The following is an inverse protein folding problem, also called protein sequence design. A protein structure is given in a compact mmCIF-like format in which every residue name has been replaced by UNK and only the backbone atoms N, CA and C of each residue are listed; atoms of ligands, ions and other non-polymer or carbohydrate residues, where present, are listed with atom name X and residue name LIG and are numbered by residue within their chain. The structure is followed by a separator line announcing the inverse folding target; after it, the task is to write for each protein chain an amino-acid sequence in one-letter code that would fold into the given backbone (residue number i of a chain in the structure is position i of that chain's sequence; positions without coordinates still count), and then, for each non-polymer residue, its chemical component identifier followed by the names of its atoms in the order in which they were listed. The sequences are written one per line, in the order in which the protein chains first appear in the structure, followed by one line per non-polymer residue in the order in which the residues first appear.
data_IF_094984569150
#
_entry.id   IF_094984569150
#
_cell.length_a   1.000
_cell.length_b   1.000
_cell.length_c   1.000
_cell.angle_alpha   90.00
_cell.angle_beta   90.00
_cell.angle_gamma   90.00
#
_symmetry.space_group_name_H-M   'P 1'
#
loop_
_entity.id
_entity.type
_entity.pdbx_description
1 polymer ?
#
# COMPACT_ATOMS: atom_id res chain seq x y z
N UNK A 1 13.70 -1.04 -29.59
CA UNK A 1 14.35 -0.02 -28.47
C UNK A 1 13.92 -0.15 -27.13
N UNK A 2 15.16 -0.34 -26.36
CA UNK A 2 14.62 -0.27 -24.66
C UNK A 2 15.25 0.62 -24.60
N UNK A 3 13.80 1.99 -23.99
CA UNK A 3 14.03 3.31 -23.06
C UNK A 3 15.21 2.71 -22.58
N UNK A 4 15.99 3.91 -22.04
CA UNK A 4 16.98 3.84 -21.35
C UNK A 4 16.27 4.17 -19.93
N UNK A 5 16.61 3.27 -18.86
CA UNK A 5 16.17 2.83 -17.49
C UNK A 5 16.73 3.99 -16.60
N UNK A 6 15.98 5.10 -16.50
CA UNK A 6 16.13 6.11 -15.83
C UNK A 6 16.45 5.66 -13.96
N UNK A 7 17.72 5.32 -14.02
CA UNK A 7 17.66 5.43 -12.38
C UNK A 7 17.73 6.22 -11.85
N UNK A 8 16.94 6.19 -10.81
CA UNK A 8 16.12 7.24 -9.42
C UNK A 8 18.04 7.69 -9.10
N UNK A 9 17.39 8.87 -8.53
CA UNK A 9 18.96 9.58 -8.23
C UNK A 9 18.29 10.28 -7.15
N UNK A 10 17.39 9.78 -5.93
CA UNK A 10 16.90 10.20 -4.82
C UNK A 10 18.20 10.03 -3.78
N UNK A 11 18.10 10.84 -3.21
CA UNK A 11 19.54 10.72 -2.04
C UNK A 11 18.60 11.49 -0.70
N UNK A 12 18.58 10.97 0.27
CA UNK A 12 18.21 11.31 1.73
C UNK A 12 19.42 11.15 3.20
N UNK A 13 18.92 11.48 4.02
CA UNK A 13 19.79 10.56 5.19
C UNK A 13 19.81 9.57 5.15
N UNK A 14 18.88 8.57 5.09
CA UNK A 14 18.43 7.47 4.98
C UNK A 14 18.89 6.57 3.45
N UNK A 15 18.51 7.39 2.27
CA UNK A 15 18.42 6.46 1.58
C UNK A 15 19.36 6.70 0.44
N UNK A 16 20.14 6.32 -0.24
CA UNK A 16 20.83 6.73 -2.03
C UNK A 16 20.48 5.27 -2.92
N UNK A 17 19.14 6.03 -3.77
CA UNK A 17 18.54 5.29 -4.33
C UNK A 17 19.16 4.78 -5.64
N UNK A 18 20.41 5.22 -6.25
CA UNK A 18 21.49 5.22 -6.96
C UNK A 18 22.68 4.29 -6.99
N UNK A 19 22.37 3.57 -5.58
CA UNK A 19 22.75 2.06 -4.62
C UNK A 19 22.20 0.69 -4.63
N UNK A 20 20.74 1.23 -4.98
CA UNK A 20 20.29 0.36 -4.88
C UNK A 20 20.08 -1.28 -6.42
N UNK A 21 20.38 -2.11 -6.19
CA UNK A 21 20.93 -3.27 -7.17
C UNK A 21 19.12 -3.58 -7.67
N UNK A 22 19.39 -3.50 -8.79
CA UNK A 22 18.31 -3.31 -9.82
C UNK A 22 18.88 -4.40 -10.97
N UNK A 23 20.49 -4.66 -11.17
CA UNK A 23 20.46 -5.09 -12.50
C UNK A 23 20.52 -6.64 -12.73
N UNK A 24 20.47 -7.13 -14.07
CA UNK A 24 20.56 -8.18 -14.16
C UNK A 24 19.18 -9.17 -14.09
N UNK A 25 19.36 -10.37 -13.12
CA UNK A 25 18.49 -11.04 -12.25
C UNK A 25 17.10 -9.92 -11.45
N UNK A 26 18.27 -9.25 -11.08
CA UNK A 26 16.96 -7.90 -10.27
C UNK A 26 16.22 -7.11 -10.47
N UNK A 27 16.82 -7.40 -11.91
CA UNK A 27 15.48 -6.31 -13.24
C UNK A 27 15.04 -6.84 -13.84
N UNK A 28 14.55 -8.86 -13.42
CA UNK A 28 13.61 -9.55 -14.41
C UNK A 28 12.00 -8.60 -14.26
N UNK A 29 12.19 -8.57 -13.13
CA UNK A 29 10.56 -7.99 -12.65
C UNK A 29 9.90 -7.19 -13.22
N UNK A 30 10.80 -5.67 -13.96
CA UNK A 30 10.53 -4.73 -14.25
C UNK A 30 10.07 -4.98 -16.14
N UNK A 31 8.88 -5.77 -16.42
CA UNK A 31 8.78 -6.54 -17.73
C UNK A 31 7.60 -5.90 -18.66
N UNK A 32 7.24 -4.71 -17.57
CA UNK A 32 5.83 -4.14 -18.04
C UNK A 32 6.05 -2.34 -18.61
N UNK A 33 5.41 -2.16 -18.84
CA UNK A 33 5.26 -0.44 -19.72
C UNK A 33 5.79 0.27 -18.36
N UNK A 34 6.84 1.15 -18.23
CA UNK A 34 7.29 1.80 -17.42
C UNK A 34 5.61 3.02 -17.00
N UNK A 35 6.09 3.53 -15.53
CA UNK A 35 4.79 4.56 -15.40
C UNK A 35 4.81 5.60 -16.39
N UNK A 36 3.82 6.02 -16.35
CA UNK A 36 3.31 7.20 -17.22
C UNK A 36 1.74 8.03 -16.84
N UNK A 37 1.71 8.67 -17.15
CA UNK A 37 0.35 9.39 -16.89
C UNK A 37 -0.83 8.83 -16.71
N UNK A 38 -1.08 7.54 -17.23
CA UNK A 38 -2.32 6.73 -16.67
C UNK A 38 -2.19 5.38 -15.50
N UNK A 39 -0.96 5.90 -15.23
CA UNK A 39 -0.79 5.21 -13.76
C UNK A 39 -0.61 5.93 -12.15
N UNK A 40 -1.69 5.36 -12.30
CA UNK A 40 -2.89 5.85 -10.54
C UNK A 40 -2.33 5.39 -9.47
N UNK A 41 -1.59 6.33 -8.69
CA UNK A 41 -1.02 5.99 -7.20
C UNK A 41 -2.33 6.63 -6.36
N UNK A 42 -3.15 6.54 -5.67
CA UNK A 42 -4.37 6.62 -5.06
C UNK A 42 -4.73 6.50 -3.30
N UNK A 43 -4.73 8.05 -2.64
CA UNK A 43 -4.84 7.35 -1.02
C UNK A 43 -6.21 8.08 -0.82
N UNK A 44 -6.79 7.67 0.40
CA UNK A 44 -8.04 8.06 1.20
C UNK A 44 -7.30 8.17 2.99
N UNK A 45 -7.66 9.44 2.95
CA UNK A 45 -7.43 9.85 4.15
C UNK A 45 -8.98 10.26 4.95
N UNK A 46 -8.67 10.58 6.30
CA UNK A 46 -9.38 11.44 6.97
C UNK A 46 -8.53 12.09 8.45
N UNK A 47 -8.52 12.55 8.26
CA UNK A 47 -7.80 13.60 9.87
C UNK A 47 -8.74 14.00 10.71
N UNK A 48 -9.40 12.79 11.29
CA UNK A 48 -10.23 13.31 12.78
C UNK A 48 -9.66 14.34 13.85
N UNK A 49 -8.78 14.34 13.47
CA UNK A 49 -7.57 14.87 14.58
C UNK A 49 -6.42 15.51 13.95
N UNK A 50 -6.44 16.76 13.76
CA UNK A 50 -4.91 17.81 13.33
C UNK A 50 -4.18 16.82 13.75
N UNK A 51 -3.83 16.64 15.65
CA UNK A 51 -2.34 15.60 15.82
C UNK A 51 -2.15 14.23 14.96
N UNK A 52 -3.56 14.46 14.81
CA UNK A 52 -3.04 12.82 14.27
C UNK A 52 -1.93 12.74 12.70
N UNK A 53 -1.95 14.12 12.44
CA UNK A 53 -1.04 14.72 10.97
C UNK A 53 -0.46 15.08 11.30
N UNK A 54 0.42 15.79 13.04
CA UNK A 54 1.71 16.54 13.06
C UNK A 54 2.54 15.02 13.43
N UNK A 55 1.58 13.87 13.75
CA UNK A 55 2.29 12.92 14.74
C UNK A 55 2.81 12.17 13.36
N UNK A 56 2.11 12.08 12.28
CA UNK A 56 2.36 11.37 10.88
C UNK A 56 3.48 12.09 9.58
N UNK A 57 3.27 13.12 9.69
CA UNK A 57 3.57 14.24 9.13
C UNK A 57 4.92 14.11 8.50
N UNK A 58 6.28 13.51 9.08
CA UNK A 58 7.11 13.54 8.94
C UNK A 58 7.38 12.14 7.95
N UNK A 59 6.88 10.57 8.72
CA UNK A 59 7.06 9.72 7.87
C UNK A 59 6.18 10.01 6.69
N UNK A 60 4.71 10.53 6.30
CA UNK A 60 4.47 10.53 5.08
C UNK A 60 5.28 11.67 4.40
N UNK A 61 5.82 12.31 4.44
CA UNK A 61 6.47 13.09 3.89
C UNK A 61 7.69 12.10 3.39
N UNK A 62 7.92 11.70 3.67
CA UNK A 62 9.59 10.51 3.30
C UNK A 62 9.22 10.04 2.34
N UNK A 63 7.37 9.01 2.69
CA UNK A 63 7.27 8.02 1.84
C UNK A 63 6.61 8.69 0.73
N UNK A 64 5.96 9.97 0.39
CA UNK A 64 5.69 10.39 -0.45
C UNK A 64 7.02 11.62 -1.19
N UNK A 65 8.07 11.60 -0.85
CA UNK A 65 9.44 11.93 -1.14
C UNK A 65 10.03 10.73 -2.38
N UNK A 66 9.95 9.66 -1.85
CA UNK A 66 10.76 8.64 -1.86
C UNK A 66 9.47 8.26 -3.27
N UNK A 67 7.86 8.44 -3.20
CA UNK A 67 7.36 7.59 -4.71
C UNK A 67 7.48 8.92 -5.58
N UNK A 68 7.26 9.77 -5.22
CA UNK A 68 8.14 11.11 -6.23
C UNK A 68 8.83 10.52 -7.21
N UNK A 69 10.09 10.51 -6.59
CA UNK A 69 11.47 9.84 -6.97
C UNK A 69 11.53 8.09 -7.95
N UNK A 70 10.38 7.12 -7.61
CA UNK A 70 10.34 5.82 -7.46
C UNK A 70 9.23 5.99 -8.92
N UNK A 71 8.25 6.77 -9.06
CA UNK A 71 7.02 6.88 -9.78
C UNK A 71 6.85 8.23 -10.39
N UNK A 72 8.23 9.06 -11.34
CA UNK A 72 7.91 9.94 -11.39
C UNK A 72 6.94 10.22 -12.44
N UNK A 73 6.46 9.93 -13.25
CA UNK A 73 5.27 9.91 -14.19
C UNK A 73 3.83 9.74 -13.98
N UNK A 74 3.91 9.14 -12.54
CA UNK A 74 2.58 7.98 -12.61
C UNK A 74 1.82 9.14 -12.14
N UNK A 75 0.36 9.94 -11.73
CA UNK A 75 -0.60 10.68 -11.54
C UNK A 75 -0.45 10.31 -9.86
N UNK A 76 -0.46 10.99 -9.01
CA UNK A 76 -0.92 10.71 -7.89
C UNK A 76 -2.05 11.57 -7.41
N UNK A 77 -2.69 11.13 -6.37
CA UNK A 77 -4.13 11.78 -5.90
C UNK A 77 -4.00 11.14 -4.67
N UNK A 78 -4.55 12.29 -3.79
CA UNK A 78 -5.08 12.35 -2.15
C UNK A 78 -6.87 12.42 -2.32
N UNK A 79 -7.29 11.76 -1.92
CA UNK A 79 -8.95 11.53 -1.23
C UNK A 79 -8.54 12.38 0.03
N UNK A 80 -8.96 13.39 0.33
CA UNK A 80 -8.73 13.90 1.58
C UNK A 80 -10.44 14.03 2.38
N UNK A 81 -10.89 13.38 3.31
CA UNK A 81 -12.42 13.41 3.78
C UNK A 81 -11.67 14.85 5.16
N UNK A 82 -13.22 15.68 5.35
CA UNK A 82 -13.11 16.78 5.83
C UNK A 82 -11.87 17.56 5.32
N UNK A 83 -11.58 18.28 6.54
CA UNK A 83 -11.04 20.26 6.68
C UNK A 83 -9.58 19.47 6.65
N UNK A 84 -8.61 20.74 5.68
CA UNK A 84 -7.44 20.27 5.85
C UNK A 84 -6.64 20.44 7.21
N UNK A 85 -5.60 19.74 7.50
CA UNK A 85 -5.17 19.28 8.75
C UNK A 85 -4.41 20.71 8.82
N UNK A 86 -3.73 21.98 8.16
CA UNK A 86 -2.78 22.71 8.26
C UNK A 86 -3.15 23.59 7.00
N UNK A 87 -2.59 24.88 7.03
CA UNK A 87 -3.09 25.92 5.88
C UNK A 87 -2.32 25.67 4.57
N UNK A 88 -1.04 25.38 5.04
CA UNK A 88 -0.49 24.60 3.89
C UNK A 88 -0.06 23.20 3.53
N UNK A 89 -1.04 22.88 3.84
CA UNK A 89 -1.33 21.00 3.55
C UNK A 89 -1.27 20.95 2.05
N UNK A 90 -2.32 21.02 1.45
CA UNK A 90 -2.59 21.14 -0.16
C UNK A 90 -0.87 21.43 -1.16
N UNK A 91 -0.31 22.57 -0.27
CA UNK A 91 0.92 23.22 -1.16
C UNK A 91 2.01 21.83 -0.94
N UNK A 92 1.78 21.32 0.18
CA UNK A 92 3.25 20.28 0.82
C UNK A 92 2.35 19.35 0.24
N UNK A 93 1.51 18.89 -0.19
CA UNK A 93 1.30 17.50 -0.91
C UNK A 93 1.86 17.68 -2.22
N UNK A 94 1.20 18.84 -3.03
CA UNK A 94 1.84 19.48 -4.32
C UNK A 94 3.05 19.21 -4.66
N UNK A 95 4.01 19.88 -3.81
CA UNK A 95 5.24 19.71 -3.31
C UNK A 95 6.18 18.57 -3.95
N UNK A 96 5.51 17.37 -3.22
CA UNK A 96 5.50 15.92 -3.78
C UNK A 96 5.20 15.45 -5.00
N UNK A 97 4.54 16.41 -5.89
CA UNK A 97 3.89 15.40 -6.82
C UNK A 97 2.08 15.12 -6.59
N UNK A 98 1.61 15.47 -5.47
CA UNK A 98 0.22 14.80 -4.94
C UNK A 98 -1.00 15.36 -5.09
N UNK A 99 -1.72 15.48 -5.76
CA UNK A 99 -3.25 16.50 -6.07
C UNK A 99 -3.90 15.96 -5.47
N UNK A 100 -4.31 16.89 -4.30
CA UNK A 100 -5.41 16.49 -2.97
C UNK A 100 -6.96 17.31 -3.31
N UNK A 101 -7.72 16.24 -3.66
CA UNK A 101 -8.71 16.06 -3.78
C UNK A 101 -10.05 16.22 -2.54
N UNK A 102 -10.85 17.47 -2.28
CA UNK A 102 -11.59 17.04 -0.82
C UNK A 102 -12.77 16.36 -0.87
N UNK A 103 -13.07 15.60 -0.49
CA UNK A 103 -14.39 14.68 -0.18
C UNK A 103 -15.37 15.38 1.15
N UNK A 104 -16.47 15.83 0.43
CA UNK A 104 -17.29 15.51 1.61
C UNK A 104 -17.67 14.09 2.54
N UNK A 105 -17.34 13.94 4.03
CA UNK A 105 -17.50 12.89 4.47
C UNK A 105 -18.40 13.68 5.77
N UNK A 106 -18.87 12.23 6.34
CA UNK A 106 -19.65 12.70 7.79
C UNK A 106 -18.37 12.37 8.89
N UNK A 107 -18.30 13.31 10.14
CA UNK A 107 -17.34 13.16 10.62
C UNK A 107 -17.37 12.16 11.55
N UNK A 108 -18.36 11.46 11.38
CA UNK A 108 -18.55 10.27 12.09
C UNK A 108 -17.86 9.40 11.99
N UNK A 109 -17.65 9.16 10.56
CA UNK A 109 -16.92 8.02 9.77
C UNK A 109 -15.49 7.75 10.03
N UNK A 110 -14.97 6.14 10.41
CA UNK A 110 -13.50 6.18 10.27
C UNK A 110 -12.77 6.00 9.05
N UNK A 111 -11.92 7.34 9.18
CA UNK A 111 -10.89 7.11 7.53
C UNK A 111 -10.42 6.28 6.66
N UNK A 112 -10.14 4.92 7.68
CA UNK A 112 -9.08 4.17 7.11
C UNK A 112 -10.63 3.16 6.43
N UNK A 113 -11.63 3.19 6.68
CA UNK A 113 -12.95 2.07 6.41
C UNK A 113 -13.54 3.47 5.60
N UNK A 114 -13.80 4.47 5.14
CA UNK A 114 -14.11 5.15 3.94
C UNK A 114 -13.44 5.14 2.81
N UNK A 115 -12.23 4.87 2.90
CA UNK A 115 -11.28 5.28 1.61
C UNK A 115 -11.83 4.50 0.29
N UNK A 116 -11.97 3.34 0.65
CA UNK A 116 -12.35 2.46 -0.16
C UNK A 116 -13.87 3.25 -0.75
N UNK A 117 -14.70 3.44 -0.46
CA UNK A 117 -15.64 3.94 -1.07
C UNK A 117 -15.27 5.32 -1.83
N UNK A 118 -14.75 6.30 -1.46
CA UNK A 118 -14.12 7.18 -1.81
C UNK A 118 -12.96 7.06 -2.91
N UNK A 119 -12.47 6.37 -3.15
CA UNK A 119 -11.63 5.66 -4.38
C UNK A 119 -12.61 5.29 -5.29
N UNK A 120 -13.77 4.38 -4.92
CA UNK A 120 -14.43 3.15 -5.85
C UNK A 120 -15.35 4.82 -6.38
N UNK A 121 -16.09 5.91 -6.31
CA UNK A 121 -16.23 6.76 -6.63
C UNK A 121 -15.63 7.44 -7.47
N UNK A 122 -14.10 8.02 -7.34
CA UNK A 122 -13.55 8.97 -7.51
C UNK A 122 -12.93 7.61 -9.47
N UNK A 123 -12.74 6.12 -8.99
CA UNK A 123 -12.03 5.17 -10.35
C UNK A 123 -14.06 5.51 -11.23
N UNK A 124 -15.13 5.28 -10.63
CA UNK A 124 -16.06 5.26 -11.59
C UNK A 124 -16.26 6.45 -12.22
N UNK A 125 -15.44 7.74 -11.82
CA UNK A 125 -15.74 8.99 -12.57
C UNK A 125 -14.69 9.05 -13.75
N UNK A 126 -13.65 8.13 -13.46
CA UNK A 126 -12.39 8.58 -13.89
C UNK A 126 -11.29 7.30 -14.66
N UNK A 127 -11.92 6.37 -14.86
CA UNK A 127 -11.63 5.04 -15.00
C UNK A 127 -10.63 4.76 -16.44
N UNK A 128 -11.35 5.29 -17.02
CA UNK A 128 -11.10 5.48 -18.83
C UNK A 128 -9.46 6.45 -18.33
N UNK A 129 -8.88 7.63 -17.46
CA UNK A 129 -7.82 8.05 -17.31
C UNK A 129 -7.00 7.09 -17.38
N UNK A 130 -6.92 5.99 -16.68
CA UNK A 130 -5.90 5.10 -15.87
C UNK A 130 -6.12 3.89 -16.54
N UNK A 131 -5.01 3.05 -16.91
CA UNK A 131 -4.49 1.47 -16.95
C UNK A 131 -4.74 0.52 -16.30
N UNK A 132 -3.57 0.80 -15.30
CA UNK A 132 -2.78 0.92 -13.71
C UNK A 132 -3.71 1.71 -12.39
N UNK A 133 -3.91 0.98 -11.11
CA UNK A 133 -3.95 1.92 -10.24
C UNK A 133 -3.28 0.88 -9.35
N UNK A 134 -2.54 1.97 -8.15
CA UNK A 134 -2.18 1.56 -7.35
C UNK A 134 -3.05 2.14 -5.70
N UNK A 135 -3.47 1.55 -5.14
CA UNK A 135 -4.23 1.99 -3.52
C UNK A 135 -3.22 1.59 -2.79
N UNK A 136 -3.08 2.74 -2.04
CA UNK A 136 -1.97 2.59 -0.49
C UNK A 136 -2.56 3.35 0.22
N UNK A 137 -2.12 3.30 2.09
CA UNK A 137 -1.59 3.96 2.87
C UNK A 137 -0.72 5.31 2.76
N UNK A 138 -1.38 5.91 2.60
CA UNK A 138 -0.39 7.28 2.43
C UNK A 138 0.86 7.57 3.99
N UNK A 139 1.19 7.11 4.50
CA UNK A 139 2.04 7.25 5.18
C UNK A 139 3.01 6.50 5.02
N UNK A 140 3.18 4.79 4.65
CA UNK A 140 3.66 3.91 5.07
C UNK A 140 4.30 3.16 4.06
N UNK A 141 3.54 3.71 2.54
CA UNK A 141 3.73 2.97 1.44
C UNK A 141 5.09 3.30 0.51
N UNK A 142 6.34 2.46 -0.06
CA UNK A 142 7.21 3.28 -0.18
C UNK A 142 7.63 2.54 -1.98
N UNK A 143 7.56 3.52 -2.70
CA UNK A 143 8.19 2.83 -3.96
C UNK A 143 9.64 2.91 -4.14
N UNK A 144 10.63 2.56 -4.06
CA UNK A 144 11.94 2.77 -4.05
C UNK A 144 12.57 2.51 -5.85
N UNK A 145 11.81 1.98 -6.77
CA UNK A 145 11.64 2.12 -8.26
C UNK A 145 10.69 1.80 -8.75
N UNK A 146 10.48 1.64 -10.35
CA UNK A 146 8.88 1.37 -10.92
C UNK A 146 8.15 0.60 -10.72
N UNK A 147 7.71 0.49 -9.48
CA UNK A 147 6.71 -0.45 -9.13
C UNK A 147 5.53 -0.93 -10.34
N UNK A 148 4.92 0.23 -10.88
CA UNK A 148 3.99 -0.14 -12.24
C UNK A 148 4.68 -1.16 -13.21
N UNK A 149 5.75 -0.48 -13.45
CA UNK A 149 6.41 -1.98 -14.48
C UNK A 149 6.51 -3.08 -14.16
N UNK A 150 6.30 -3.99 -13.01
CA UNK A 150 5.78 -5.08 -12.67
C UNK A 150 4.60 -5.53 -12.64
N UNK A 151 3.45 -5.02 -13.00
CA UNK A 151 2.21 -5.75 -13.00
C UNK A 151 1.57 -4.94 -14.04
N UNK A 152 0.50 -5.84 -15.24
CA UNK A 152 -0.19 -5.10 -15.75
C UNK A 152 -1.32 -4.72 -15.53
N UNK A 153 -2.10 -4.17 -16.31
CA UNK A 153 -3.66 -4.16 -16.72
C UNK A 153 -4.60 -4.54 -16.59
N UNK A 154 -4.15 -6.05 -16.70
CA UNK A 154 -4.87 -7.39 -17.03
C UNK A 154 -4.74 -8.43 -15.22
N UNK A 155 -3.88 -7.95 -14.29
CA UNK A 155 -3.69 -8.23 -13.19
C UNK A 155 -4.53 -7.65 -12.28
N UNK A 156 -4.62 -8.04 -11.10
CA UNK A 156 -5.25 -7.79 -9.81
C UNK A 156 -4.15 -7.98 -8.39
N UNK A 157 -3.36 -7.48 -7.82
CA UNK A 157 -2.95 -8.04 -6.57
C UNK A 157 -3.77 -7.38 -4.41
N UNK A 158 -3.87 -8.41 -4.03
CA UNK A 158 -3.54 -8.33 -2.91
C UNK A 158 -2.55 -8.40 -2.38
N UNK A 159 -2.06 -8.12 -0.59
CA UNK A 159 -1.15 -8.47 -0.41
C UNK A 159 -0.99 -8.90 1.12
N UNK A 160 0.10 -10.18 1.60
CA UNK A 160 -0.40 -10.71 2.54
C UNK A 160 0.48 -9.54 3.68
N UNK A 161 0.02 -9.54 4.91
CA UNK A 161 0.78 -9.08 6.19
C UNK A 161 2.18 -9.97 6.47
N UNK A 162 3.06 -10.40 5.69
CA UNK A 162 4.30 -11.15 5.54
C UNK A 162 5.58 -10.29 5.49
N UNK A 163 6.06 -10.91 6.43
CA UNK A 163 7.21 -10.56 6.75
C UNK A 163 8.64 -11.45 6.70
N UNK A 164 10.19 -11.11 5.77
CA UNK A 164 11.04 -12.04 5.94
C UNK A 164 11.66 -11.78 6.69
N UNK A 165 12.55 -13.27 7.13
CA UNK A 165 13.28 -13.05 8.45
C UNK A 165 14.73 -12.68 8.47
N UNK A 166 15.50 -12.88 9.16
CA UNK A 166 17.03 -12.78 9.27
C UNK A 166 17.69 -14.00 8.17
N UNK A 167 17.00 -15.17 8.31
CA UNK A 167 17.19 -16.61 7.66
C UNK A 167 16.61 -16.39 6.23
N UNK A 168 16.18 -15.02 5.83
CA UNK A 168 15.24 -15.33 4.36
C UNK A 168 13.94 -16.24 4.67
N UNK A 169 13.68 -16.91 5.35
CA UNK A 169 12.38 -17.64 5.44
C UNK A 169 10.91 -16.31 5.79
N UNK A 170 9.70 -16.71 5.01
CA UNK A 170 8.66 -15.71 4.85
C UNK A 170 7.72 -16.09 6.41
N UNK A 171 7.72 -15.07 7.10
CA UNK A 171 6.40 -15.30 8.12
C UNK A 171 5.75 -14.03 7.73
N UNK A 172 4.26 -14.88 8.16
CA UNK A 172 2.56 -14.24 7.91
C UNK A 172 1.81 -13.51 9.37
N UNK A 173 1.49 -12.80 9.58
CA UNK A 173 0.65 -12.66 10.67
C UNK A 173 -0.53 -13.70 10.08
N UNK A 174 -1.48 -13.99 11.06
CA UNK A 174 -2.54 -14.47 11.23
C UNK A 174 -3.96 -13.85 11.61
N UNK A 175 -5.15 -14.19 11.11
CA UNK A 175 -6.15 -13.27 12.02
C UNK A 175 -6.16 -14.51 13.60
N UNK A 176 -5.59 -14.99 13.77
CA UNK A 176 -5.37 -15.49 15.32
C UNK A 176 -5.11 -14.52 16.08
N UNK A 177 -4.56 -13.39 15.84
CA UNK A 177 -3.38 -12.30 16.48
C UNK A 177 -4.93 -11.69 17.40
N UNK A 178 -4.58 -11.40 18.32
CA UNK A 178 -5.75 -11.11 19.01
C UNK A 178 -6.54 -9.95 19.16
N UNK A 179 -5.71 -8.55 18.50
CA UNK A 179 -6.27 -7.74 18.06
C UNK A 179 -7.20 -7.85 16.61
N UNK A 180 -6.74 -8.22 15.75
CA UNK A 180 -7.44 -8.49 14.62
C UNK A 180 -9.06 -10.06 14.67
N UNK A 181 -8.41 -10.76 15.83
CA UNK A 181 -9.34 -11.50 16.04
C UNK A 181 -10.97 -10.59 16.53
N UNK A 182 -10.37 -9.57 17.54
CA UNK A 182 -11.32 -8.66 18.14
C UNK A 182 -11.82 -8.14 16.93
N UNK A 183 -11.44 -7.60 15.79
CA UNK A 183 -11.69 -7.06 14.70
C UNK A 183 -13.03 -7.62 14.19
N UNK A 184 -12.37 -8.89 14.21
CA UNK A 184 -13.11 -9.57 13.24
C UNK A 184 -14.77 -9.87 13.61
N UNK A 185 -14.79 -10.19 15.11
CA UNK A 185 -15.84 -10.36 16.20
C UNK A 185 -16.39 -9.33 15.72
N UNK A 186 -16.58 -8.12 16.12
CA UNK A 186 -16.87 -7.00 15.98
C UNK A 186 -17.49 -6.42 14.55
N UNK A 187 -16.76 -6.92 13.66
CA UNK A 187 -17.23 -6.25 12.33
C UNK A 187 -17.78 -7.38 11.35
N UNK A 188 -17.82 -9.01 12.05
CA UNK A 188 -18.51 -10.07 10.92
C UNK A 188 -19.38 -10.51 11.95
N UNK A 189 -18.91 -11.51 12.58
CA UNK A 189 -19.56 -12.35 13.68
C UNK A 189 -18.37 -12.98 14.49
N UNK A 190 -18.58 -13.66 15.38
CA UNK A 190 -18.10 -14.57 16.87
C UNK A 190 -17.90 -16.14 16.07
N UNK A 191 -18.06 -16.54 15.22
CA UNK A 191 -17.93 -18.00 14.72
C UNK A 191 -17.05 -17.53 13.71
N UNK A 192 -17.01 -16.85 12.42
CA UNK A 192 -16.15 -16.77 11.62
C UNK A 192 -14.53 -16.09 12.38
N UNK A 193 -14.39 -15.49 12.73
CA UNK A 193 -13.51 -14.98 14.06
C UNK A 193 -12.75 -16.15 14.25
N UNK A 194 -13.52 -16.69 15.05
CA UNK A 194 -12.81 -17.94 16.23
C UNK A 194 -12.57 -19.13 14.75
N UNK A 195 -13.26 -19.48 13.68
CA UNK A 195 -13.09 -20.22 12.90
C UNK A 195 -11.65 -19.92 12.14
N UNK A 196 -11.45 -18.55 11.91
CA UNK A 196 -10.30 -18.23 11.38
C UNK A 196 -8.95 -18.00 11.99
N UNK A 197 -9.37 -17.83 13.50
CA UNK A 197 -8.56 -18.00 14.11
C UNK A 197 -7.62 -19.33 14.60
N UNK A 198 -8.40 -20.03 14.62
CA UNK A 198 -8.21 -21.76 15.13
C UNK A 198 -7.74 -22.29 13.62
N UNK A 199 -7.59 -22.04 12.24
CA UNK A 199 -7.08 -22.29 11.15
C UNK A 199 -6.06 -21.86 11.18
N UNK A 200 -5.58 -20.68 11.66
CA UNK A 200 -4.11 -19.51 11.79
C UNK A 200 -3.99 -19.12 10.02
N UNK A 201 -5.61 -18.54 9.94
CA UNK A 201 -5.80 -17.95 8.24
C UNK A 201 -4.81 -17.00 8.21
N UNK A 202 -4.20 -16.40 7.29
CA UNK A 202 -3.50 -15.28 7.13
C UNK A 202 -4.11 -14.17 6.75
N UNK A 203 -3.77 -12.74 7.24
CA UNK A 203 -4.03 -11.76 6.72
C UNK A 203 -3.58 -11.17 5.73
N UNK A 204 -4.87 -11.10 4.97
CA UNK A 204 -4.60 -10.09 3.35
C UNK A 204 -4.89 -8.62 3.96
N UNK A 205 -3.38 -7.68 3.35
CA UNK A 205 -3.60 -6.54 3.94
C UNK A 205 -4.62 -5.58 3.33
N UNK A 206 -5.17 -4.74 4.22
CA UNK A 206 -5.68 -3.42 3.37
C UNK A 206 -5.56 -2.27 3.13
N UNK A 207 -4.26 -2.05 3.58
CA UNK A 207 -3.53 -1.13 3.10
C UNK A 207 -2.97 -0.60 1.76
N UNK A 208 -2.98 -1.97 1.16
CA UNK A 208 -2.84 -2.14 -0.74
C UNK A 208 -3.34 -2.79 -1.55
N UNK A 209 -3.83 -2.53 -2.73
CA UNK A 209 -4.35 -2.85 -3.86
C UNK A 209 -3.74 -2.81 -4.84
N UNK A 210 -3.17 -3.38 -5.98
CA UNK A 210 -3.00 -2.57 -6.62
C UNK A 210 -3.58 -3.66 -8.38
N UNK A 211 -3.01 -3.03 -9.04
CA UNK A 211 -3.92 -4.06 -10.51
C UNK A 211 -3.91 -2.98 -11.81
N UNK A 212 -5.12 -3.41 -12.70
CA UNK A 212 -5.39 -3.16 -13.72
C UNK A 212 -6.64 -2.04 -13.32
N UNK A 213 -6.98 -1.15 -13.57
CA UNK A 213 -8.42 0.01 -13.03
C UNK A 213 -9.50 -1.03 -13.25
N UNK A 214 -9.70 -1.71 -14.18
CA UNK A 214 -11.20 -2.37 -14.12
C UNK A 214 -11.27 -3.58 -13.32
N UNK A 215 -9.83 -3.86 -12.65
CA UNK A 215 -9.79 -5.75 -11.89
C UNK A 215 -10.20 -4.15 -10.41
N UNK A 216 -9.28 -3.44 -10.17
CA UNK A 216 -9.36 -2.72 -8.35
C UNK A 216 -10.37 -2.32 -8.55
N UNK A 217 -11.20 -1.57 -9.59
CA UNK A 217 -12.81 -1.28 -9.44
C UNK A 217 -13.95 -2.09 -9.10
N UNK A 218 -13.40 -3.28 -9.94
CA UNK A 218 -14.27 -4.01 -9.66
C UNK A 218 -14.36 -4.92 -8.34
N UNK A 219 -13.11 -4.75 -7.87
CA UNK A 219 -12.85 -5.57 -6.48
C UNK A 219 -13.74 -4.36 -5.16
N UNK A 220 -13.08 -3.38 -5.65
CA UNK A 220 -14.12 -2.41 -4.76
C UNK A 220 -15.43 -2.36 -4.98
N UNK A 221 -15.83 -2.43 -5.78
CA UNK A 221 -17.90 -2.36 -5.99
C UNK A 221 -17.89 -3.95 -5.01
N UNK A 222 -17.31 -5.10 -5.34
CA UNK A 222 -17.39 -5.93 -4.39
C UNK A 222 -17.47 -5.70 -2.83
N UNK A 223 -16.27 -4.91 -2.40
CA UNK A 223 -15.99 -4.64 -1.11
C UNK A 223 -17.23 -3.80 -0.54
N UNK A 224 -17.82 -2.85 -1.28
CA UNK A 224 -18.86 -1.66 -0.78
C UNK A 224 -20.00 -2.30 -0.68
N UNK A 225 -20.37 -3.22 -1.98
CA UNK A 225 -22.08 -4.00 -1.95
C UNK A 225 -22.46 -4.93 -0.57
N UNK A 226 -20.88 -5.16 0.08
CA UNK A 226 -21.09 -5.61 1.31
C UNK A 226 -20.71 -5.36 2.34
N UNK A 227 -20.74 -3.83 2.18
CA UNK A 227 -20.33 -3.25 3.78
C UNK A 227 -21.37 -2.64 4.17
N UNK A 228 -21.24 -2.66 5.32
CA UNK A 228 -22.51 -2.12 6.55
C UNK A 228 -22.20 -0.88 7.26
N UNK A 229 -22.80 0.20 7.03
CA UNK A 229 -22.77 1.62 7.36
C UNK A 229 -22.84 2.05 9.27
N UNK A 230 -23.45 0.86 9.57
CA UNK A 230 -23.72 1.18 10.96
C UNK A 230 -22.56 0.55 11.38
N UNK A 231 -21.26 -0.35 10.90
CA UNK A 231 -20.04 -0.82 11.52
C UNK A 231 -18.85 0.33 11.00
N UNK A 232 -19.00 1.39 10.03
CA UNK A 232 -18.03 2.30 10.21
C UNK A 232 -16.90 2.67 10.78
N UNK A 233 -17.61 2.90 11.82
CA UNK A 233 -16.37 3.55 13.29
C UNK A 233 -15.93 2.35 13.66
N UNK A 234 -16.07 1.32 13.35
CA UNK A 234 -15.52 -0.56 14.34
C UNK A 234 -13.59 0.31 13.41
N UNK A 235 -12.77 0.67 14.27
CA UNK A 235 -11.68 0.37 13.85
C UNK A 235 -10.99 -0.91 12.90
N UNK A 236 -10.22 -1.30 11.93
CA UNK A 236 -10.44 -2.63 11.69
C UNK A 236 -11.42 -3.21 10.79
N UNK A 237 -12.74 -2.70 10.67
CA UNK A 237 -13.54 -2.68 9.58
C UNK A 237 -13.50 -3.45 8.38
N UNK A 238 -12.23 -1.93 7.87
CA UNK A 238 -11.63 -2.44 6.58
C UNK A 238 -11.13 -4.09 5.99
N UNK A 239 -10.12 -3.91 7.11
CA UNK A 239 -8.99 -5.10 7.53
C UNK A 239 -9.78 -6.20 7.37
N UNK A 240 -10.90 -6.56 8.56
CA UNK A 240 -12.14 -7.08 8.52
C UNK A 240 -13.02 -8.08 7.39
N UNK A 241 -13.58 -6.99 6.14
CA UNK A 241 -14.67 -6.65 5.83
C UNK A 241 -13.67 -7.31 4.20
N UNK A 242 -12.01 -7.09 4.38
CA UNK A 242 -11.42 -7.46 3.09
C UNK A 242 -11.18 -9.17 3.32
N UNK A 243 -10.90 -9.30 4.68
CA UNK A 243 -10.39 -10.89 5.04
C UNK A 243 -11.79 -11.84 4.81
N UNK A 244 -12.62 -11.09 4.91
CA UNK A 244 -13.93 -12.64 5.16
C UNK A 244 -14.31 -12.02 3.71
N UNK A 245 -14.07 -11.33 2.76
CA UNK A 245 -15.08 -11.63 1.13
C UNK A 245 -13.51 -12.25 0.64
N UNK A 246 -12.47 -12.03 1.18
CA UNK A 246 -11.68 -13.54 0.43
C UNK A 246 -11.56 -14.63 0.53
N UNK A 247 -11.91 -14.59 2.04
CA UNK A 247 -11.85 -16.09 2.48
C UNK A 247 -13.25 -16.63 2.57
N UNK A 248 -14.34 -16.05 2.28
CA UNK A 248 -15.51 -16.70 1.50
C UNK A 248 -15.83 -16.84 -0.18
N UNK A 249 -14.82 -16.42 -0.90
CA UNK A 249 -14.81 -16.20 -2.81
C UNK A 249 -15.61 -15.66 -2.61
N UNK A 250 -15.49 -14.37 -2.10
CA UNK A 250 -16.88 -13.26 -2.94
C UNK A 250 -15.75 -12.96 -4.24
N UNK A 251 -14.62 -12.74 -4.08
CA UNK A 251 -13.49 -12.53 -5.04
C UNK A 251 -13.34 -13.56 -5.79
N UNK A 252 -13.66 -14.67 -6.25
CA UNK A 252 -12.99 -15.85 -7.09
C UNK A 252 -13.15 -15.53 -8.71
N UNK A 253 -14.01 -14.46 -8.78
CA UNK A 253 -14.11 -13.87 -10.56
C UNK A 253 -12.90 -13.60 -10.87
N UNK A 254 -12.60 -12.88 -9.87
CA UNK A 254 -11.15 -11.56 -9.70
C UNK A 254 -9.67 -12.04 -10.31
N UNK A 255 -9.51 -13.15 -10.08
CA UNK A 255 -8.09 -14.18 -10.20
C UNK A 255 -7.04 -13.48 -9.77
N UNK A 256 -7.39 -13.37 -8.39
CA UNK A 256 -6.44 -12.24 -7.74
C UNK A 256 -5.31 -13.35 -7.22
N UNK A 257 -3.85 -12.48 -7.43
CA UNK A 257 -2.43 -13.00 -6.98
C UNK A 257 -2.07 -12.28 -5.83
N UNK A 258 -2.25 -13.12 -4.90
CA UNK A 258 -1.50 -12.71 -3.61
C UNK A 258 -0.15 -12.47 -3.31
N UNK A 259 0.09 -11.17 -3.65
CA UNK A 259 1.74 -11.03 -2.92
C UNK A 259 1.82 -11.25 -1.59
N UNK A 260 3.39 -11.73 -1.79
CA UNK A 260 4.17 -12.58 -0.66
C UNK A 260 5.13 -11.82 -0.05
N UNK A 261 6.04 -11.41 0.70
CA UNK A 261 7.03 -11.07 1.24
C UNK A 261 8.33 -11.23 0.33
N UNK A 262 8.29 -11.06 -1.40
CA UNK A 262 9.16 -11.00 -2.03
C UNK A 262 9.90 -9.43 -2.82
N UNK A 263 10.91 -9.27 -3.37
CA UNK A 263 11.91 -8.64 -4.32
C UNK A 263 10.69 -7.35 -4.46
N UNK A 264 9.29 -7.41 -5.58
CA UNK A 264 8.55 -6.80 -5.58
C UNK A 264 7.97 -6.14 -4.83
N UNK A 265 7.46 -7.14 -3.79
CA UNK A 265 6.23 -6.05 -2.46
C UNK A 265 6.86 -7.04 -1.44
N UNK A 266 6.32 -6.31 -0.36
CA UNK A 266 6.20 -6.66 0.81
C UNK A 266 5.95 -6.28 1.88
N UNK A 267 5.18 -6.50 2.59
CA UNK A 267 4.40 -5.76 4.18
C UNK A 267 4.99 -5.31 4.34
N UNK A 268 6.02 -6.05 5.35
CA UNK A 268 7.34 -5.75 6.57
C UNK A 268 8.32 -6.00 6.72
N UNK A 269 9.28 -5.09 6.43
CA UNK A 269 10.95 -5.62 6.58
C UNK A 269 11.54 -6.15 7.29
N UNK A 270 10.92 -5.85 8.34
CA UNK A 270 11.80 -6.41 10.06
C UNK A 270 12.54 -7.48 9.70
N UNK A 271 13.86 -7.30 9.64
CA UNK A 271 14.58 -8.37 9.26
C UNK A 271 14.48 -8.97 7.76
N UNK A 272 13.88 -8.59 7.07
CA UNK A 272 13.55 -9.26 5.38
C UNK A 272 14.29 -8.41 4.81
N UNK A 273 15.33 -7.44 4.82
CA UNK A 273 16.50 -6.72 4.18
C UNK A 273 17.78 -6.61 5.25
N UNK A 274 18.85 -6.55 4.73
CA UNK A 274 19.62 -5.52 5.59
C UNK A 274 20.05 -4.42 4.80
N UNK A 275 20.50 -3.11 5.67
CA UNK A 275 20.56 -1.90 5.92
C UNK A 275 22.05 -1.80 5.53
N UNK A 276 22.78 -1.45 4.09
CA UNK A 276 24.08 -0.77 3.82
C UNK A 276 24.13 0.68 4.49
N UNK A 277 24.49 0.57 5.94
CA UNK A 277 25.25 2.05 5.81
C UNK A 277 26.03 2.78 5.10
N UNK A 278 27.07 2.54 4.16
CA UNK A 278 28.67 3.35 3.49
C UNK A 278 27.45 3.55 2.22
N UNK A 279 26.94 2.57 1.78
CA UNK A 279 25.69 2.75 0.18
C UNK A 279 24.55 3.56 0.79
N UNK A 280 23.85 3.46 2.06
CA UNK A 280 22.50 4.42 2.34
C UNK A 280 21.56 3.21 1.37
N UNK A 281 21.34 1.60 1.09
CA UNK A 281 20.86 0.83 0.18
C UNK A 281 20.24 -0.13 0.90
N UNK A 282 19.40 -0.56 0.90
CA UNK A 282 18.56 -1.81 0.98
C UNK A 282 18.22 -3.09 0.11
N UNK A 283 19.01 -3.74 0.81
CA UNK A 283 19.41 -5.17 0.25
C UNK A 283 18.41 -6.44 0.74
N UNK A 284 17.61 -7.54 -0.32
CA UNK A 284 16.62 -8.38 0.48
C UNK A 284 17.66 -9.20 0.88
N UNK A 285 17.25 -9.93 2.17
CA UNK A 285 17.88 -11.14 2.52
C UNK A 285 17.97 -12.14 1.54
N UNK A 286 19.01 -13.01 1.39
CA UNK A 286 18.77 -14.37 0.53
C UNK A 286 18.81 -14.08 -1.09
N UNK A 287 19.19 -12.80 -1.25
CA UNK A 287 19.28 -12.22 -2.44
C UNK A 287 19.94 -10.91 -2.23
N UNK A 288 20.57 -10.54 -3.32
CA UNK A 288 21.71 -9.49 -3.83
C UNK A 288 20.77 -7.91 -4.43
N UNK A 289 19.17 -8.57 -4.55
CA UNK A 289 18.43 -7.01 -5.18
C UNK A 289 17.69 -5.96 -4.03
N UNK A 290 17.57 -5.06 -4.92
CA UNK A 290 16.70 -4.22 -4.07
C UNK A 290 15.35 -4.18 -3.90
N UNK A 291 14.71 -3.74 -2.79
CA UNK A 291 13.32 -3.56 -2.87
C UNK A 291 12.67 -2.69 -3.85
N UNK A 292 11.17 -2.98 -4.33
CA UNK A 292 10.90 -2.21 -5.06
C UNK A 292 9.96 -1.56 -4.39
N UNK A 293 8.91 -2.20 -3.57
CA UNK A 293 7.76 -1.82 -3.09
C UNK A 293 7.65 -2.09 -1.80
N UNK A 294 7.53 -1.59 -0.71
CA UNK A 294 7.26 -1.53 0.61
C UNK A 294 5.86 -0.72 1.24
N UNK A 295 5.14 -1.63 2.20
CA UNK A 295 4.27 -0.98 2.70
C UNK A 295 4.72 -0.74 4.47
N UNK A 296 6.02 -1.14 5.03
CA UNK A 296 6.40 -0.57 6.07
C UNK A 296 8.08 -1.13 5.72
N UNK A 297 8.81 -0.17 6.68
CA UNK A 297 10.38 -0.11 6.94
C UNK A 297 10.81 -0.35 8.21
N UNK A 298 11.18 -1.45 8.83
CA UNK A 298 11.89 -1.46 9.73
C UNK A 298 13.45 -1.73 10.42
N UNK A 299 14.00 -0.90 10.31
CA UNK A 299 15.78 -1.46 10.41
C UNK A 299 16.44 -1.54 11.79
N UNK A 300 16.54 -2.83 12.36
CA UNK A 300 17.49 -2.59 13.69
C UNK A 300 18.97 -2.12 13.87
N UNK A 301 19.34 -2.08 12.37
CA UNK A 301 21.14 -1.37 12.30
C UNK A 301 21.34 -0.66 11.65
N UNK A 302 21.55 0.30 11.37
CA UNK A 302 21.02 1.70 12.51
C UNK A 302 19.33 1.58 12.76
N UNK A 303 19.22 1.56 13.77
CA UNK A 303 17.22 1.29 14.08
C UNK A 303 17.18 2.62 13.22
N UNK A 304 15.85 2.61 12.18
CA UNK A 304 14.93 3.35 11.78
C UNK A 304 13.73 2.46 11.48
N UNK A 305 13.03 3.63 11.72
CA UNK A 305 11.00 2.81 11.74
C UNK A 305 10.50 3.83 11.03
N UNK A 306 9.94 3.20 9.99
CA UNK A 306 9.40 4.24 9.01
C UNK A 306 7.92 3.54 8.49
N UNK A 307 6.93 3.34 9.39
CA UNK A 307 5.82 2.53 9.72
C UNK A 307 4.80 3.41 10.61
#
# INVERSE_FOLDING_TARGET
MTMPEIKTTYKDEIFDLSHFNYDGECGKLFKYKPNNQRDLLIYGVYFSDKQKWFKQKHTTMKALSLNQHGIPNAKKVLMLGGEVPEVNFTSLMKSKGVDVIPVKVDSLYNGAVLRYFVIQKYLEENKEKYDRVFVADLRDVFFFEDGFSTFSDKQLYLSNECSRTNKGDIKCASLALKITKIWMQKSINKEVAELYAANKTKIINSGTIFGGTEHVLRLLQIFTSHFNYQRVNIWGYDQSLLNYLYYSGQFNSLNITVANCDQMFCFDMRNGCYYNKKEKSLIMRGSNCSPIIRHKIVSKNPYFDLS
#
